data_IF_260906959624
#
_entry.id   IF_260906959624
#
_cell.length_a   1.000
_cell.length_b   1.000
_cell.length_c   1.000
_cell.angle_alpha   90.00
_cell.angle_beta   90.00
_cell.angle_gamma   90.00
#
_symmetry.space_group_name_H-M   'P 1'
#
loop_
_entity.id
_entity.type
_entity.pdbx_description
1 polymer ?
#
# COMPACT_ATOMS: atom_id res chain seq x y z
N UNK A 1 12.98 -15.91 1.04
CA UNK A 1 13.33 -14.48 0.44
C UNK A 1 14.42 -13.70 1.08
N UNK A 2 15.59 -13.25 -0.08
CA UNK A 2 16.93 -12.31 0.57
C UNK A 2 16.25 -11.37 1.55
N UNK A 3 17.53 -10.26 1.74
CA UNK A 3 17.17 -8.99 1.88
C UNK A 3 16.78 -8.42 0.93
N UNK A 4 17.99 -8.22 -0.32
CA UNK A 4 18.17 -7.97 -1.86
C UNK A 4 16.65 -8.08 -2.58
N UNK A 5 16.41 -9.25 -2.35
CA UNK A 5 14.82 -9.44 -3.26
C UNK A 5 13.72 -8.72 -2.41
N UNK A 6 13.71 -8.60 -0.84
CA UNK A 6 12.67 -8.23 -0.53
C UNK A 6 12.48 -6.32 -0.85
N UNK A 7 13.77 -6.08 -0.79
CA UNK A 7 13.91 -4.59 -1.13
C UNK A 7 13.13 -4.11 -2.41
N UNK A 8 13.77 -5.08 -3.76
CA UNK A 8 13.25 -4.59 -5.12
C UNK A 8 11.72 -4.82 -5.06
N UNK A 9 11.09 -6.14 -4.71
CA UNK A 9 9.94 -6.76 -4.43
C UNK A 9 9.00 -5.60 -3.98
N UNK A 10 9.81 -4.91 -2.50
CA UNK A 10 8.85 -4.60 -1.95
C UNK A 10 8.70 -2.76 -2.60
N UNK A 11 10.02 -2.10 -3.18
CA UNK A 11 10.30 -1.37 -4.04
C UNK A 11 9.73 -0.93 -5.52
N UNK A 12 9.40 -1.62 -6.08
CA UNK A 12 8.55 -1.83 -6.96
C UNK A 12 6.81 -1.94 -6.74
N UNK A 13 6.66 -2.44 -5.43
CA UNK A 13 5.10 -2.39 -5.06
C UNK A 13 4.69 -1.00 -4.66
N UNK A 14 5.40 -0.43 -3.87
CA UNK A 14 5.58 0.47 -3.06
C UNK A 14 5.53 2.05 -4.64
N UNK A 15 6.15 1.76 -5.27
CA UNK A 15 5.99 2.94 -6.19
C UNK A 15 5.15 2.63 -7.71
N UNK A 16 4.59 1.10 -7.83
CA UNK A 16 3.32 1.47 -8.08
C UNK A 16 1.77 1.45 -7.73
N UNK A 17 1.99 1.17 -6.36
CA UNK A 17 1.06 1.83 -5.23
C UNK A 17 0.83 3.58 -5.46
N UNK A 18 1.65 4.10 -5.42
CA UNK A 18 2.27 5.85 -5.55
C UNK A 18 1.58 6.10 -6.70
N UNK A 19 1.97 5.34 -7.58
CA UNK A 19 1.33 6.04 -9.17
C UNK A 19 -0.31 5.59 -9.39
N UNK A 20 -0.67 4.93 -8.90
CA UNK A 20 -2.15 4.54 -8.57
C UNK A 20 -2.87 4.93 -8.26
N UNK A 21 -2.32 5.43 -7.06
CA UNK A 21 -2.83 6.36 -5.74
C UNK A 21 -3.29 8.13 -6.81
N UNK A 22 -2.13 8.31 -7.03
CA UNK A 22 -2.17 9.55 -8.13
C UNK A 22 -3.26 9.86 -9.40
N UNK A 23 -3.24 8.61 -10.03
CA UNK A 23 -4.07 8.17 -11.18
C UNK A 23 -5.67 7.92 -10.68
N UNK A 24 -5.80 7.45 -9.55
CA UNK A 24 -6.87 7.21 -8.88
C UNK A 24 -8.01 7.76 -8.48
N UNK A 25 -6.98 8.74 -7.67
CA UNK A 25 -7.65 10.36 -6.52
C UNK A 25 -6.45 11.36 -6.85
N UNK A 26 -6.94 12.52 -7.78
CA UNK A 26 -5.85 13.31 -8.26
C UNK A 26 -5.90 14.08 -7.19
N UNK A 27 -6.64 14.34 -6.69
CA UNK A 27 -6.86 15.32 -5.63
C UNK A 27 -6.67 15.20 -3.70
N UNK A 28 -6.21 13.73 -4.15
CA UNK A 28 -5.70 13.19 -2.83
C UNK A 28 -3.68 13.61 -2.79
N UNK A 29 -3.32 13.86 -1.43
CA UNK A 29 -1.62 14.24 -1.82
C UNK A 29 -1.32 13.23 -1.20
N UNK A 30 -0.54 12.44 -2.19
CA UNK A 30 0.09 11.45 -2.24
C UNK A 30 1.86 11.96 -1.90
N UNK A 31 2.58 11.40 -0.96
CA UNK A 31 3.90 11.60 -0.64
C UNK A 31 5.05 10.65 -0.49
N UNK A 32 6.05 10.35 -0.98
CA UNK A 32 6.77 9.71 -1.15
C UNK A 32 7.64 10.41 0.16
N UNK A 33 8.01 9.74 1.58
CA UNK A 33 8.79 9.98 2.68
C UNK A 33 9.81 9.28 2.96
N UNK A 34 10.98 9.60 2.35
CA UNK A 34 12.07 8.49 2.45
C UNK A 34 12.27 6.86 1.45
N UNK A 35 12.73 6.66 1.34
CA UNK A 35 12.65 5.21 0.94
C UNK A 35 11.36 4.45 1.63
N UNK A 36 10.93 3.78 0.92
CA UNK A 36 10.26 2.75 1.64
C UNK A 36 8.79 2.94 2.65
N UNK A 37 8.65 4.54 2.32
CA UNK A 37 7.03 5.05 2.71
C UNK A 37 5.93 5.63 1.84
N UNK A 38 4.92 5.66 1.71
CA UNK A 38 4.10 6.54 0.99
C UNK A 38 3.64 6.78 2.15
N UNK A 39 2.79 8.28 2.21
CA UNK A 39 1.74 8.77 2.73
C UNK A 39 0.52 9.16 1.71
N UNK A 40 -0.61 8.65 2.11
CA UNK A 40 -1.94 9.71 1.58
C UNK A 40 -2.69 10.56 2.38
N UNK A 41 -3.14 11.51 2.02
CA UNK A 41 -3.71 12.15 2.97
C UNK A 41 -5.28 12.53 2.05
N UNK A 42 -6.50 12.12 2.30
CA UNK A 42 -7.56 11.98 1.83
C UNK A 42 -7.99 13.12 1.88
N UNK A 43 -9.20 13.78 1.12
CA UNK A 43 -9.97 15.04 1.26
C UNK A 43 -10.57 15.32 2.72
N UNK A 44 -10.78 14.17 3.58
CA UNK A 44 -11.45 14.75 4.92
C UNK A 44 -10.00 14.63 5.67
N UNK A 45 -8.78 15.11 5.32
CA UNK A 45 -8.07 14.88 6.20
C UNK A 45 -6.90 13.54 6.97
N UNK A 46 -7.60 12.63 6.76
CA UNK A 46 -7.32 11.40 7.34
C UNK A 46 -6.13 11.06 6.08
N UNK A 47 -5.20 10.30 6.95
CA UNK A 47 -4.39 10.06 5.99
C UNK A 47 -4.15 8.20 6.02
N UNK A 48 -3.59 7.73 5.36
CA UNK A 48 -2.83 6.45 5.49
C UNK A 48 -1.57 6.12 4.79
N UNK A 49 -0.85 5.61 5.20
CA UNK A 49 0.73 5.25 5.35
C UNK A 49 1.01 3.52 5.28
N UNK A 50 1.94 3.86 4.14
CA UNK A 50 2.21 1.62 3.51
C UNK A 50 3.64 2.33 3.27
N UNK A 51 4.51 1.50 4.22
CA UNK A 51 5.50 1.05 4.35
C UNK A 51 6.18 -0.38 4.12
N UNK A 52 7.53 -0.19 4.17
CA UNK A 52 8.16 -1.70 4.04
C UNK A 52 8.68 -1.43 5.51
N UNK A 53 8.57 -2.71 6.07
CA UNK A 53 9.45 -2.96 7.12
C UNK A 53 10.30 -4.57 6.73
N UNK A 54 11.23 -3.90 6.57
CA UNK A 54 12.74 -4.83 6.14
C UNK A 54 12.81 -5.71 7.28
N UNK A 55 12.84 -5.56 8.48
CA UNK A 55 13.02 -6.85 9.62
C UNK A 55 11.85 -7.91 9.59
N UNK A 56 10.88 -7.44 9.70
CA UNK A 56 10.08 -8.63 8.99
C UNK A 56 9.68 -9.36 7.89
N UNK A 57 10.09 -8.74 6.84
CA UNK A 57 10.03 -8.76 5.48
C UNK A 57 8.69 -8.90 5.03
N UNK A 58 8.30 -7.86 5.55
CA UNK A 58 6.59 -7.47 5.11
C UNK A 58 6.26 -5.78 4.70
N UNK A 59 5.35 -5.26 3.73
CA UNK A 59 4.56 -4.67 4.16
C UNK A 59 3.43 -3.97 4.56
N UNK A 60 3.90 -3.14 5.69
CA UNK A 60 2.46 -2.26 6.66
C UNK A 60 1.52 -1.52 5.96
N UNK A 61 0.46 -1.58 6.16
CA UNK A 61 -0.80 -0.55 5.71
C UNK A 61 -1.28 0.19 7.27
N UNK A 62 -1.16 0.94 7.24
CA UNK A 62 -2.12 1.74 8.39
C UNK A 62 -3.01 2.63 7.83
N UNK A 63 -4.10 2.06 7.94
CA UNK A 63 -5.08 2.91 7.85
C UNK A 63 -6.70 3.29 8.76
N UNK A 64 -7.35 3.88 8.04
CA UNK A 64 -8.14 4.42 9.09
C UNK A 64 -9.40 3.18 9.95
N UNK A 65 -8.93 2.09 8.91
CA UNK A 65 -9.85 0.87 9.65
C UNK A 65 -9.06 0.24 10.33
N UNK A 66 -8.20 0.06 10.55
CA UNK A 66 -6.68 -0.67 11.10
C UNK A 66 -5.38 -0.92 10.36
N UNK A 67 -4.76 -1.43 10.69
CA UNK A 67 -3.63 -2.39 10.50
C UNK A 67 -3.43 -3.27 10.03
N UNK A 68 -2.74 -3.38 9.01
CA UNK A 68 -2.25 -4.61 8.15
C UNK A 68 -1.50 -4.93 7.57
N UNK A 69 -0.33 -6.78 7.60
CA UNK A 69 0.58 -6.70 7.28
C UNK A 69 0.10 -7.77 5.97
N UNK A 70 1.32 -7.36 4.92
CA UNK A 70 1.26 -8.28 4.09
C UNK A 70 2.66 -8.51 3.50
N UNK A 71 3.05 -10.26 3.56
CA UNK A 71 4.11 -10.98 2.62
C UNK A 71 3.97 -11.61 1.58
N UNK A 72 4.96 -11.48 0.86
CA UNK A 72 5.63 -12.18 -0.09
C UNK A 72 5.30 -13.58 -0.27
N UNK A 73 4.23 -14.12 -1.53
CA UNK A 73 4.38 -15.70 -1.46
C UNK A 73 4.85 -16.32 -2.37
N UNK A 74 5.41 -15.14 -3.48
CA UNK A 74 6.42 -15.61 -4.67
C UNK A 74 5.89 -15.39 -5.72
N UNK A 75 4.46 -15.28 -5.56
CA UNK A 75 3.82 -14.69 -6.72
C UNK A 75 3.00 -13.36 -6.62
N UNK A 76 2.38 -12.79 -5.20
CA UNK A 76 2.00 -11.77 -5.21
C UNK A 76 1.91 -11.25 -3.39
N UNK A 77 1.88 -10.03 -2.67
CA UNK A 77 2.06 -9.66 -1.55
C UNK A 77 0.26 -10.23 -1.00
N UNK A 78 0.55 -10.71 0.18
CA UNK A 78 -0.96 -11.18 0.56
C UNK A 78 -1.20 -10.93 1.85
N UNK A 79 -2.12 -10.62 2.44
CA UNK A 79 -2.18 -10.14 3.64
C UNK A 79 -1.97 -11.31 5.04
N UNK A 80 -1.33 -11.48 5.60
CA UNK A 80 -0.99 -12.20 6.42
C UNK A 80 -2.34 -13.15 7.50
N UNK A 81 -3.21 -12.23 7.42
CA UNK A 81 -4.55 -12.98 8.56
C UNK A 81 -5.04 -13.59 7.48
N UNK A 82 -6.06 -12.81 5.98
CA UNK A 82 -6.50 -13.60 5.41
C UNK A 82 -6.34 -14.19 3.79
N UNK A 83 -4.93 -13.45 3.44
CA UNK A 83 -4.54 -13.93 2.25
C UNK A 83 -4.77 -13.01 1.24
N UNK A 84 -5.69 -12.07 1.43
CA UNK A 84 -6.16 -10.60 0.41
C UNK A 84 -5.08 -9.97 -0.46
N UNK A 85 -4.71 -9.89 -1.54
CA UNK A 85 -3.38 -9.52 -2.15
C UNK A 85 -3.36 -8.10 -2.09
N UNK A 86 -2.41 -7.44 -1.75
CA UNK A 86 -2.07 -6.14 -1.30
C UNK A 86 -2.82 -5.12 -2.43
N UNK A 87 -2.74 -5.08 -3.69
CA UNK A 87 -3.93 -3.91 -4.44
C UNK A 87 -5.22 -3.94 -3.96
N UNK A 88 -5.68 -5.18 -3.59
CA UNK A 88 -7.30 -5.49 -3.69
C UNK A 88 -7.71 -4.93 -2.76
N UNK A 89 -6.50 -5.26 -1.40
CA UNK A 89 -6.50 -4.91 0.18
C UNK A 89 -7.00 -3.47 0.16
N UNK A 90 -5.91 -3.03 -0.63
CA UNK A 90 -5.70 -1.61 -0.33
C UNK A 90 -7.08 -0.62 -1.32
N UNK A 91 -7.53 -1.14 -2.56
CA UNK A 91 -8.34 -0.52 -3.31
C UNK A 91 -9.70 -0.69 -2.64
N UNK A 92 -9.63 -1.32 -1.52
CA UNK A 92 -11.26 -1.58 -0.31
C UNK A 92 -10.89 -0.26 0.71
N UNK A 93 -9.73 -0.49 1.35
CA UNK A 93 -9.43 0.51 2.39
C UNK A 93 -9.34 1.97 2.03
N UNK A 94 -8.88 2.10 0.52
CA UNK A 94 -9.33 3.40 0.07
C UNK A 94 -10.25 3.89 -0.48
N UNK A 95 -11.26 2.64 -1.04
CA UNK A 95 -12.81 3.53 -1.20
C UNK A 95 -13.37 3.55 -0.17
N UNK A 96 -13.05 2.78 0.91
CA UNK A 96 -13.75 3.26 2.47
C UNK A 96 -13.61 4.56 3.04
N UNK A 97 -12.32 5.03 2.75
CA UNK A 97 -11.64 6.18 3.47
C UNK A 97 -11.98 7.36 2.51
N UNK A 98 -12.12 7.08 0.96
CA UNK A 98 -12.29 8.40 0.36
C UNK A 98 -13.98 8.38 0.13
N UNK A 99 -14.67 7.11 0.46
CA UNK A 99 -16.00 7.21 0.54
C UNK A 99 -16.85 7.54 -1.13
N UNK A 100 -15.83 6.84 -2.26
CA UNK A 100 -15.95 6.86 -3.42
C UNK A 100 -15.03 5.43 -3.96
N UNK A 101 -16.11 4.76 -4.79
CA UNK A 101 -15.04 3.40 -5.21
C UNK A 101 -13.37 3.87 -5.87
N UNK A 102 -12.34 3.40 -5.40
CA UNK A 102 -11.17 3.42 -5.81
C UNK A 102 -10.63 2.04 -6.02
N UNK A 103 -10.07 1.89 -7.74
CA UNK A 103 -9.56 0.84 -7.46
C UNK A 103 -8.27 0.88 -8.33
N UNK A 104 -7.09 0.18 -7.41
CA UNK A 104 -6.11 0.34 -7.67
C UNK A 104 -5.35 -0.64 -8.68
N UNK A 105 -4.64 -0.44 -10.00
CA UNK A 105 -4.29 -1.71 -10.28
C UNK A 105 -2.49 -1.67 -10.20
N UNK A 106 -2.16 -3.46 -10.51
CA UNK A 106 -1.14 -3.69 -10.17
C UNK A 106 -0.13 -3.29 -10.66
N UNK A 107 -0.30 -2.20 -12.07
CA UNK A 107 0.48 -1.36 -12.70
C UNK A 107 0.82 -1.77 -14.47
#
# INVERSE_FOLDING_TARGET
MTESEFETLAGAALAALESAFEAALPDADVQAKGPGLIEIEFDDGSKMVINRHGAAREIWVAAKSGGFHFRHDGAAWRDTRDGTELFAAVSKLASLQAGVPVVLGAG
#
